data_IF_807605794074
#
_entry.id   IF_807605794074
#
_cell.length_a   1.000
_cell.length_b   1.000
_cell.length_c   1.000
_cell.angle_alpha   90.00
_cell.angle_beta   90.00
_cell.angle_gamma   90.00
#
_symmetry.space_group_name_H-M   'P 1'
#
loop_
_entity.id
_entity.type
_entity.pdbx_description
1 polymer ?
#
# COMPACT_ATOMS: atom_id res chain seq x y z
N UNK A 1 -43.31 -11.38 -6.54
CA UNK A 1 -41.84 -10.66 -5.94
C UNK A 1 -41.64 -9.33 -6.70
N UNK A 2 -41.88 -8.07 -6.01
CA UNK A 2 -41.57 -6.80 -5.92
C UNK A 2 -40.09 -6.49 -6.66
N UNK A 3 -40.00 -6.06 -8.09
CA UNK A 3 -38.69 -5.32 -8.33
C UNK A 3 -37.96 -4.71 -7.81
N UNK A 4 -36.70 -5.31 -7.24
CA UNK A 4 -35.41 -4.46 -6.92
C UNK A 4 -34.63 -3.54 -7.83
N UNK A 5 -35.94 -2.34 -8.10
CA UNK A 5 -35.11 -0.96 -8.87
C UNK A 5 -33.51 -0.89 -8.43
N UNK A 6 -33.00 -1.00 -9.35
CA UNK A 6 -31.50 0.30 -9.37
C UNK A 6 -32.08 1.24 -8.92
N UNK A 7 -31.19 1.87 -7.95
CA UNK A 7 -31.05 3.29 -8.11
C UNK A 7 -30.06 3.59 -8.92
N UNK A 8 -30.36 4.23 -10.01
CA UNK A 8 -30.39 5.70 -10.23
C UNK A 8 -30.09 5.66 -11.92
N UNK A 9 -31.05 6.62 -12.33
CA UNK A 9 -30.73 7.00 -13.59
C UNK A 9 -30.08 7.80 -14.37
N UNK A 10 -29.06 8.47 -13.28
CA UNK A 10 -28.14 9.32 -13.19
C UNK A 10 -26.71 8.85 -13.89
N UNK A 11 -26.43 9.43 -14.92
CA UNK A 11 -25.28 9.13 -15.55
C UNK A 11 -23.81 9.86 -14.88
N UNK A 12 -22.75 8.80 -15.01
CA UNK A 12 -21.56 9.41 -14.61
C UNK A 12 -21.28 10.87 -14.23
N UNK A 13 -21.45 11.69 -14.80
CA UNK A 13 -21.18 13.07 -14.73
C UNK A 13 -21.87 13.98 -13.68
N UNK A 14 -23.07 13.39 -13.10
CA UNK A 14 -24.22 13.66 -11.91
C UNK A 14 -24.28 12.93 -11.33
N UNK A 15 -23.54 11.91 -11.16
CA UNK A 15 -23.00 11.39 -9.73
C UNK A 15 -21.85 12.02 -9.37
N UNK A 16 -20.77 12.01 -9.97
CA UNK A 16 -19.47 13.17 -9.66
C UNK A 16 -19.66 14.20 -9.12
N UNK A 17 -20.90 15.35 -10.36
CA UNK A 17 -21.26 16.36 -9.24
C UNK A 17 -21.17 16.20 -8.49
N UNK A 18 -22.38 15.41 -6.99
CA UNK A 18 -22.59 14.85 -6.40
C UNK A 18 -21.36 15.04 -5.35
N UNK A 19 -20.76 14.57 -5.87
CA UNK A 19 -19.56 14.06 -5.08
C UNK A 19 -17.88 15.65 -4.75
N UNK A 20 -18.24 16.04 -6.41
CA UNK A 20 -17.40 17.15 -5.93
C UNK A 20 -18.11 18.75 -5.34
N UNK A 21 -19.48 18.67 -5.20
CA UNK A 21 -20.02 19.69 -4.16
C UNK A 21 -19.76 19.31 -2.73
N UNK A 22 -19.32 17.91 -1.97
CA UNK A 22 -19.25 17.96 -1.10
C UNK A 22 -17.66 18.31 -0.39
N UNK A 23 -16.91 18.34 -1.78
CA UNK A 23 -15.53 19.24 -1.18
C UNK A 23 -15.36 20.20 -0.97
N UNK A 24 -16.26 20.98 -1.11
CA UNK A 24 -16.73 22.43 -0.61
C UNK A 24 -17.36 22.75 0.33
N UNK A 25 -18.43 21.66 0.80
CA UNK A 25 -19.81 21.86 2.15
C UNK A 25 -19.55 20.42 2.94
N UNK A 26 -19.37 20.07 3.73
CA UNK A 26 -19.66 19.41 4.68
C UNK A 26 -20.60 19.02 5.23
N UNK A 27 -21.96 19.51 4.70
CA UNK A 27 -23.60 19.18 4.51
C UNK A 27 -23.65 18.20 3.86
N UNK A 28 -22.83 18.46 2.37
CA UNK A 28 -23.28 16.95 1.75
C UNK A 28 -22.69 15.80 2.08
N UNK A 29 -21.43 15.73 2.88
CA UNK A 29 -20.78 14.06 3.27
C UNK A 29 -21.15 12.84 3.03
N UNK A 30 -22.67 13.25 3.71
CA UNK A 30 -23.48 12.00 4.27
C UNK A 30 -24.48 11.89 2.73
N UNK A 31 -24.19 12.45 1.96
CA UNK A 31 -24.80 12.07 0.69
C UNK A 31 -24.07 11.40 -0.14
N UNK A 32 -22.87 12.32 -0.63
CA UNK A 32 -21.43 12.07 -0.83
C UNK A 32 -20.96 10.48 -0.91
N UNK A 33 -20.99 10.14 0.70
CA UNK A 33 -20.51 8.52 1.39
C UNK A 33 -21.64 7.76 0.54
N UNK A 34 -22.66 7.87 0.55
CA UNK A 34 -23.84 6.93 -0.04
C UNK A 34 -23.74 6.92 -1.53
N UNK A 35 -23.71 8.28 -2.49
CA UNK A 35 -23.20 7.75 -3.71
C UNK A 35 -21.64 7.20 -3.91
N UNK A 36 -20.85 7.40 -3.35
CA UNK A 36 -19.58 7.00 -3.17
C UNK A 36 -19.93 5.15 -3.18
N UNK A 37 -20.77 4.94 -2.25
CA UNK A 37 -20.87 3.30 -2.09
C UNK A 37 -21.03 2.96 -2.92
N UNK A 38 -22.25 2.98 -3.41
CA UNK A 38 -22.91 2.53 -4.61
C UNK A 38 -22.37 2.45 -5.77
N UNK A 39 -22.06 3.26 -6.18
CA UNK A 39 -20.20 3.68 -6.86
C UNK A 39 -19.21 2.31 -6.94
N UNK A 40 -19.10 2.15 -5.85
CA UNK A 40 -18.21 1.15 -5.56
C UNK A 40 -18.93 -0.15 -5.54
N UNK A 41 -19.83 -0.65 -5.04
CA UNK A 41 -20.48 -1.63 -5.12
C UNK A 41 -21.07 -1.79 -6.84
N UNK A 42 -22.01 -0.67 -7.64
CA UNK A 42 -22.31 -1.19 -8.69
C UNK A 42 -22.03 -0.67 -10.08
N UNK A 43 -21.11 0.32 -9.96
CA UNK A 43 -20.79 0.56 -11.39
C UNK A 43 -20.01 -0.48 -11.71
N UNK A 44 -19.86 -0.93 -12.90
CA UNK A 44 -18.77 -1.39 -14.02
C UNK A 44 -17.21 -1.20 -14.57
N UNK A 45 -17.82 0.28 -14.52
CA UNK A 45 -16.84 1.31 -15.05
C UNK A 45 -15.42 1.72 -13.73
N UNK A 46 -14.72 0.60 -13.94
CA UNK A 46 -13.61 0.66 -12.99
C UNK A 46 -12.81 1.91 -13.17
N UNK A 47 -12.53 2.78 -14.31
CA UNK A 47 -11.84 4.11 -14.33
C UNK A 47 -12.41 4.99 -13.79
N UNK A 48 -14.17 4.64 -13.56
CA UNK A 48 -15.11 6.03 -12.93
C UNK A 48 -14.86 5.77 -11.18
N UNK A 49 -14.92 4.40 -10.92
CA UNK A 49 -14.46 4.34 -9.57
C UNK A 49 -13.46 4.63 -8.64
N UNK A 50 -12.13 4.69 -10.01
CA UNK A 50 -11.18 5.11 -9.69
C UNK A 50 -10.50 6.81 -9.80
N UNK A 51 -11.52 7.22 -10.65
CA UNK A 51 -11.42 8.76 -10.58
C UNK A 51 -11.99 9.62 -9.01
N UNK A 52 -13.55 8.70 -8.81
CA UNK A 52 -14.09 9.61 -8.02
C UNK A 52 -13.24 9.26 -6.39
N UNK A 53 -12.57 8.01 -6.51
CA UNK A 53 -11.82 7.77 -5.27
C UNK A 53 -10.53 8.53 -5.05
N UNK A 54 -9.99 8.81 -5.70
CA UNK A 54 -8.74 9.36 -5.82
C UNK A 54 -9.13 11.07 -6.02
N UNK A 55 -10.26 11.51 -6.92
CA UNK A 55 -11.04 13.09 -6.22
C UNK A 55 -11.75 13.31 -4.79
N UNK A 56 -11.99 12.52 -4.09
CA UNK A 56 -12.46 12.50 -3.21
C UNK A 56 -11.32 12.28 -1.43
N UNK A 57 -10.33 11.35 -2.36
CA UNK A 57 -9.11 11.25 -1.27
C UNK A 57 -8.02 12.08 -1.13
N UNK A 58 -7.93 13.19 -2.52
CA UNK A 58 -7.10 13.90 -2.00
C UNK A 58 -7.39 15.18 -1.92
N UNK A 59 -8.37 15.28 -2.43
CA UNK A 59 -9.18 16.77 -1.71
C UNK A 59 -10.16 16.80 -1.03
N UNK A 60 -10.84 16.03 -0.37
CA UNK A 60 -11.71 15.81 0.80
C UNK A 60 -10.38 16.97 2.05
N UNK A 61 -11.24 17.75 2.91
CA UNK A 61 -10.42 18.61 4.16
C UNK A 61 -9.51 17.21 4.91
N UNK A 62 -9.12 17.75 6.09
CA UNK A 62 -8.56 16.61 7.05
C UNK A 62 -9.69 16.50 7.84
N UNK A 63 -9.57 15.13 8.22
CA UNK A 63 -10.82 14.55 9.30
C UNK A 63 -12.13 14.54 8.20
N UNK A 64 -12.65 14.23 7.01
CA UNK A 64 -13.70 14.09 6.05
C UNK A 64 -14.02 12.93 6.43
N UNK A 65 -14.58 12.00 6.93
CA UNK A 65 -15.45 10.97 6.81
C UNK A 65 -15.44 10.30 5.83
N UNK A 66 -15.45 10.85 4.35
CA UNK A 66 -15.41 10.81 2.77
C UNK A 66 -13.43 10.22 2.49
N UNK A 67 -12.58 10.62 3.20
CA UNK A 67 -11.16 10.09 3.35
C UNK A 67 -10.94 8.54 3.49
N UNK A 68 -11.44 8.18 4.55
CA UNK A 68 -11.32 6.85 4.72
C UNK A 68 -12.58 5.78 4.03
N UNK A 69 -13.30 6.48 3.74
CA UNK A 69 -14.60 5.75 2.77
C UNK A 69 -13.73 5.66 0.84
N UNK A 70 -13.02 6.83 1.15
CA UNK A 70 -12.24 6.26 -0.80
C UNK A 70 -11.41 5.40 -0.41
N UNK A 71 -10.34 4.95 0.66
CA UNK A 71 -9.90 4.21 1.16
C UNK A 71 -10.79 2.51 0.84
N UNK A 72 -11.51 2.31 1.60
CA UNK A 72 -12.64 1.31 1.49
C UNK A 72 -13.27 1.27 0.01
N UNK A 73 -13.87 2.29 -0.41
CA UNK A 73 -14.21 1.61 -1.89
C UNK A 73 -13.22 1.55 -3.04
N UNK A 74 -12.06 1.67 -2.67
CA UNK A 74 -10.74 1.29 -3.76
C UNK A 74 -10.60 -0.12 -3.37
N UNK A 75 -10.44 -0.75 -1.63
CA UNK A 75 -10.32 -1.87 -1.50
C UNK A 75 -11.10 -2.84 -2.07
N UNK A 76 -12.55 -2.79 -1.72
CA UNK A 76 -14.21 -3.26 -2.52
C UNK A 76 -13.43 -3.22 -4.32
N UNK A 77 -13.12 -2.42 -5.00
CA UNK A 77 -12.86 -2.16 -6.24
C UNK A 77 -11.84 -3.43 -6.53
N UNK A 78 -10.91 -3.33 -5.70
CA UNK A 78 -9.70 -4.36 -5.88
C UNK A 78 -10.23 -5.59 -5.68
N UNK A 79 -11.06 -6.12 -4.55
CA UNK A 79 -11.81 -7.29 -4.80
C UNK A 79 -12.66 -7.51 -5.40
N UNK A 80 -13.13 -6.63 -6.48
CA UNK A 80 -14.17 -6.99 -7.81
C UNK A 80 -13.62 -7.07 -9.06
N UNK A 81 -12.69 -6.25 -9.26
CA UNK A 81 -11.71 -6.17 -10.21
C UNK A 81 -10.25 -6.79 -10.31
N UNK A 82 -9.63 -7.57 -9.49
CA UNK A 82 -8.65 -8.17 -9.27
C UNK A 82 -7.57 -7.76 -9.25
N UNK A 83 -7.56 -5.52 -10.20
CA UNK A 83 -6.85 -5.09 -9.92
C UNK A 83 -7.01 -3.24 -9.87
N UNK A 84 -6.54 -2.59 -10.03
CA UNK A 84 -6.36 -0.87 -9.93
C UNK A 84 -5.08 -0.28 -10.31
N UNK A 85 -5.17 0.96 -10.28
CA UNK A 85 -4.17 2.03 -11.22
C UNK A 85 -3.40 2.42 -9.86
N UNK A 86 -2.19 2.37 -10.10
CA UNK A 86 -0.73 2.74 -8.95
C UNK A 86 -1.09 3.81 -8.06
N UNK A 87 -1.89 4.79 -9.22
CA UNK A 87 -2.13 6.09 -7.96
C UNK A 87 -2.93 5.82 -6.97
N UNK A 88 -4.21 5.08 -7.31
CA UNK A 88 -4.97 4.13 -6.26
C UNK A 88 -4.70 3.65 -5.14
N UNK A 89 -3.22 2.38 -5.64
CA UNK A 89 -3.01 2.04 -4.62
C UNK A 89 -2.04 3.00 -3.83
N UNK A 90 -1.46 3.80 -3.81
CA UNK A 90 -0.57 5.12 -3.45
C UNK A 90 -1.44 5.91 -2.99
N UNK A 91 -2.67 6.35 -3.24
CA UNK A 91 -3.42 7.01 -2.86
C UNK A 91 -3.90 6.26 -0.93
N UNK A 92 -4.06 4.91 -1.35
CA UNK A 92 -4.89 4.00 -0.13
C UNK A 92 -3.98 4.04 0.90
N UNK A 93 -1.96 4.13 0.69
CA UNK A 93 -1.20 3.73 1.32
C UNK A 93 -0.75 4.94 2.61
N UNK A 94 -0.97 6.02 1.32
CA UNK A 94 -0.52 7.41 1.69
C UNK A 94 -2.22 7.57 3.06
N UNK A 95 -3.56 7.33 2.87
CA UNK A 95 -3.93 7.86 3.84
C UNK A 95 -3.99 6.88 4.24
N UNK A 96 -3.61 5.20 4.55
CA UNK A 96 -3.64 4.29 5.69
C UNK A 96 -2.53 4.98 6.81
N UNK A 97 -1.98 5.32 6.49
CA UNK A 97 -0.05 5.97 7.52
C UNK A 97 -1.40 7.12 7.81
N UNK A 98 -1.83 7.99 7.54
CA UNK A 98 -2.78 8.73 8.19
C UNK A 98 -3.54 8.71 9.28
N UNK A 99 -4.03 7.26 8.93
CA UNK A 99 -5.30 6.84 9.49
C UNK A 99 -4.38 6.54 10.92
N UNK A 100 -3.09 5.68 10.57
CA UNK A 100 -2.84 4.84 11.64
C UNK A 100 -1.90 6.11 12.68
N UNK A 101 -1.60 7.14 12.13
CA UNK A 101 -0.86 8.63 13.27
C UNK A 101 -1.97 8.96 13.93
N UNK A 102 -3.09 9.46 13.24
CA UNK A 102 -4.27 10.18 13.68
C UNK A 102 -5.36 9.81 13.12
N UNK A 103 -6.19 9.02 13.93
CA UNK A 103 -7.83 8.27 13.36
C UNK A 103 -8.73 9.78 13.12
N UNK A 104 -8.15 10.75 14.06
CA UNK A 104 -8.82 11.49 13.77
C UNK A 104 -8.91 12.74 12.49
N UNK A 105 -7.43 12.25 11.46
CA UNK A 105 -7.64 12.72 10.26
C UNK A 105 -8.39 12.01 9.62
N UNK A 106 -8.07 11.04 9.30
CA UNK A 106 -8.57 10.01 8.66
C UNK A 106 -8.79 8.64 8.93
N UNK A 107 -10.01 8.56 9.33
CA UNK A 107 -10.52 7.05 10.09
C UNK A 107 -10.56 5.78 9.19
N UNK A 108 -10.58 5.03 10.24
CA UNK A 108 -9.92 3.35 10.38
C UNK A 108 -10.44 2.53 8.83
N UNK A 109 -11.50 3.31 8.34
CA UNK A 109 -11.97 2.08 7.35
C UNK A 109 -10.81 1.98 6.01
N UNK A 110 -10.07 3.40 6.34
CA UNK A 110 -9.09 3.11 4.85
C UNK A 110 -8.33 1.86 5.50
N UNK A 111 -8.03 0.87 6.20
CA UNK A 111 -7.14 -0.10 7.05
C UNK A 111 -7.90 -0.72 6.08
N UNK A 112 -9.39 -1.35 6.28
CA UNK A 112 -9.86 -2.49 5.74
C UNK A 112 -9.76 -2.03 4.14
N UNK A 113 -9.61 -1.17 4.00
CA UNK A 113 -9.54 -1.22 2.10
C UNK A 113 -8.30 -1.74 1.81
N UNK A 114 -7.34 -1.26 2.43
CA UNK A 114 -5.95 -1.48 2.14
C UNK A 114 -5.77 -3.23 2.20
N UNK A 115 -6.29 -3.64 3.45
CA UNK A 115 -6.40 -5.44 3.67
C UNK A 115 -6.97 -5.88 2.21
N UNK A 116 -8.18 -5.03 2.10
CA UNK A 116 -8.70 -5.98 0.94
C UNK A 116 -7.82 -5.92 -0.33
N UNK A 117 -7.04 -5.17 -0.27
CA UNK A 117 -6.20 -4.90 -1.82
C UNK A 117 -4.80 -5.74 -1.56
N UNK A 118 -4.00 -5.57 -0.72
CA UNK A 118 -2.82 -6.70 -0.12
C UNK A 118 -3.70 -8.37 -0.12
N UNK A 119 -4.82 -8.55 -0.11
CA UNK A 119 -5.82 -9.48 -0.18
C UNK A 119 -5.84 -10.16 -1.73
N UNK A 120 -6.50 -9.19 -2.96
CA UNK A 120 -7.12 -9.16 -4.08
C UNK A 120 -6.03 -8.74 -5.11
N UNK A 121 -5.13 -7.77 -4.77
CA UNK A 121 -4.07 -7.61 -5.97
C UNK A 121 -3.27 -8.64 -5.76
N UNK A 122 -2.60 -9.09 -6.99
CA UNK A 122 -0.90 -9.54 -7.00
C UNK A 122 -0.04 -8.91 -6.22
N UNK A 123 0.61 -9.80 -5.19
CA UNK A 123 1.94 -9.37 -4.72
C UNK A 123 2.82 -8.28 -5.10
N UNK A 124 3.08 -8.49 -6.91
CA UNK A 124 3.55 -7.38 -7.91
C UNK A 124 2.96 -6.14 -7.63
N UNK A 125 1.77 -5.77 -7.87
CA UNK A 125 0.89 -4.90 -7.69
C UNK A 125 0.90 -4.36 -6.92
N UNK A 126 0.83 -4.67 -5.19
CA UNK A 126 0.52 -3.90 -4.22
C UNK A 126 1.63 -3.43 -3.48
N UNK A 127 3.12 -3.61 -4.39
CA UNK A 127 4.05 -2.99 -3.85
C UNK A 127 4.92 -2.18 -4.57
N UNK A 128 3.60 -0.95 -4.55
CA UNK A 128 4.01 0.39 -4.25
C UNK A 128 4.22 0.83 -3.06
N UNK A 129 5.46 0.80 -2.33
CA UNK A 129 5.34 1.60 -1.31
C UNK A 129 5.85 2.60 -1.48
N UNK A 130 4.70 3.95 -0.96
CA UNK A 130 4.99 5.14 -1.43
C UNK A 130 6.05 5.39 -0.91
N UNK A 131 6.70 6.71 -1.32
CA UNK A 131 8.30 7.40 -0.26
C UNK A 131 8.12 7.45 1.27
N UNK A 132 6.28 8.16 1.49
CA UNK A 132 6.19 8.14 2.60
C UNK A 132 6.20 6.90 4.09
N UNK A 133 5.69 5.77 3.34
CA UNK A 133 5.52 4.75 3.80
C UNK A 133 6.82 4.14 4.08
N UNK A 134 7.83 4.41 3.30
CA UNK A 134 8.79 3.92 3.17
C UNK A 134 10.14 4.67 4.19
N UNK A 135 9.42 5.61 4.22
CA UNK A 135 9.90 6.48 5.79
C UNK A 135 9.75 6.94 6.85
N UNK A 136 8.83 6.68 6.96
CA UNK A 136 7.64 6.17 8.07
C UNK A 136 8.78 4.82 8.67
N UNK A 137 8.47 3.38 7.83
CA UNK A 137 9.19 2.59 7.87
C UNK A 137 10.79 2.52 8.38
N UNK A 138 11.75 3.78 7.65
CA UNK A 138 12.53 3.83 8.01
C UNK A 138 12.74 4.53 9.12
N UNK A 139 12.10 5.13 9.80
CA UNK A 139 12.12 5.92 11.08
C UNK A 139 12.04 4.71 12.18
N UNK A 140 10.92 4.09 12.28
CA UNK A 140 10.20 3.16 12.86
C UNK A 140 11.87 1.93 13.09
N UNK A 141 12.48 1.69 12.08
CA UNK A 141 13.52 0.55 12.28
C UNK A 141 14.43 1.28 12.35
N UNK A 142 14.99 2.38 12.60
CA UNK A 142 16.19 3.52 13.41
C UNK A 142 15.54 3.31 14.91
N UNK A 143 14.50 3.51 15.01
CA UNK A 143 13.99 3.51 16.61
C UNK A 143 14.03 1.95 16.86
N UNK A 144 14.67 0.75 16.48
CA UNK A 144 15.39 -0.51 17.10
C UNK A 144 13.49 -1.21 16.92
N UNK A 145 12.36 -1.18 15.98
CA UNK A 145 11.12 -1.93 15.37
C UNK A 145 11.50 -2.75 14.71
N UNK A 146 11.50 -4.23 15.18
CA UNK A 146 12.24 -4.88 14.98
C UNK A 146 11.11 -5.34 13.34
N UNK A 147 9.75 -5.78 13.67
CA UNK A 147 8.67 -5.37 12.31
C UNK A 147 8.96 -4.64 10.99
N UNK A 148 9.75 -3.34 11.53
CA UNK A 148 10.07 -2.49 10.49
C UNK A 148 11.11 -2.70 9.97
N UNK A 149 11.94 -3.29 10.53
CA UNK A 149 13.85 -3.54 9.96
C UNK A 149 13.47 -4.99 9.17
N UNK A 150 12.28 -6.14 9.96
CA UNK A 150 12.26 -7.03 8.27
C UNK A 150 11.49 -6.66 7.68
N UNK A 151 10.49 -5.83 7.66
CA UNK A 151 9.73 -5.39 6.33
C UNK A 151 10.65 -4.41 5.33
N UNK A 152 11.61 -3.70 5.32
CA UNK A 152 12.81 -3.27 4.96
C UNK A 152 13.46 -4.02 4.18
N UNK A 153 14.04 -5.29 4.97
CA UNK A 153 15.21 -5.78 4.40
C UNK A 153 14.63 -7.20 3.59
N UNK A 154 13.22 -7.39 3.49
CA UNK A 154 12.16 -7.96 2.74
C UNK A 154 11.98 -7.68 1.09
N UNK A 155 11.87 -5.86 1.72
CA UNK A 155 11.50 -5.12 0.31
C UNK A 155 13.00 -5.01 -0.40
N UNK A 156 13.96 -4.67 0.38
CA UNK A 156 15.55 -4.60 -0.25
C UNK A 156 16.34 -5.87 -1.15
N UNK A 157 15.45 -7.31 -0.27
CA UNK A 157 15.89 -8.17 -1.21
C UNK A 157 15.25 -8.57 -2.46
N UNK A 158 13.47 -8.19 -2.24
CA UNK A 158 12.56 -8.25 -3.62
C UNK A 158 13.62 -7.21 -4.53
N UNK A 159 13.72 -5.97 -4.29
CA UNK A 159 14.26 -5.13 -5.15
C UNK A 159 15.90 -5.32 -5.76
N UNK A 160 16.10 -6.61 -5.15
CA UNK A 160 18.12 -6.34 -5.82
C UNK A 160 19.10 -5.68 -4.95
N UNK A 161 18.11 -4.50 -3.73
CA UNK A 161 19.13 -3.64 -3.19
C UNK A 161 20.04 -3.77 -2.71
N UNK A 162 20.94 -4.28 -2.76
CA UNK A 162 22.53 -4.26 -2.14
C UNK A 162 23.29 -3.73 -1.28
N UNK A 163 22.81 -2.24 -1.11
CA UNK A 163 23.46 -1.18 -0.57
C UNK A 163 22.71 -1.25 0.78
N UNK A 164 21.04 -1.12 0.87
CA UNK A 164 20.61 -1.08 1.98
C UNK A 164 20.73 -2.36 2.45
N UNK A 165 20.46 -3.79 1.90
CA UNK A 165 21.00 -5.43 2.56
C UNK A 165 22.23 -5.47 3.20
N UNK A 166 23.45 -4.44 2.78
CA UNK A 166 24.60 -4.43 3.01
C UNK A 166 24.02 -3.65 4.30
N UNK A 167 23.80 -2.78 4.90
CA UNK A 167 23.63 -1.81 5.55
C UNK A 167 23.00 -2.63 6.88
N UNK A 168 21.67 -3.31 6.45
CA UNK A 168 21.39 -3.95 7.75
C UNK A 168 22.36 -5.29 8.27
N UNK A 169 23.11 -6.16 6.94
CA UNK A 169 23.86 -6.76 7.75
C UNK A 169 25.04 -6.61 8.72
N UNK A 170 26.00 -5.21 8.07
CA UNK A 170 26.57 -4.48 8.74
C UNK A 170 25.66 -4.13 10.31
N UNK A 171 24.70 -4.15 10.76
CA UNK A 171 24.14 -4.30 11.87
C UNK A 171 23.89 -5.13 12.56
N UNK A 172 24.12 -6.15 11.86
CA UNK A 172 23.75 -7.48 12.47
C UNK A 172 22.69 -8.29 12.44
N UNK A 173 21.87 -7.71 11.10
CA UNK A 173 20.72 -8.13 10.94
C UNK A 173 20.70 -9.65 10.10
N UNK A 174 20.52 -10.73 10.83
CA UNK A 174 21.07 -12.23 10.31
C UNK A 174 20.37 -12.46 8.90
N UNK A 175 19.07 -11.97 8.70
CA UNK A 175 18.45 -12.27 7.55
C UNK A 175 18.48 -11.38 6.13
N UNK A 176 19.31 -10.14 6.38
CA UNK A 176 19.82 -9.26 5.76
C UNK A 176 21.21 -9.89 4.78
N UNK A 177 22.08 -10.53 5.44
CA UNK A 177 23.49 -11.14 5.46
C UNK A 177 22.79 -12.51 4.85
N UNK A 178 22.29 -13.16 4.94
CA UNK A 178 22.28 -14.53 4.17
C UNK A 178 21.81 -14.21 3.04
N UNK A 179 20.47 -12.97 2.84
CA UNK A 179 19.70 -12.41 1.36
C UNK A 179 21.65 -12.12 0.51
N UNK A 180 22.54 -11.08 1.07
CA UNK A 180 23.63 -10.72 0.51
C UNK A 180 24.17 -12.13 0.14
N UNK A 181 24.32 -12.89 1.40
CA UNK A 181 25.12 -14.56 0.77
C UNK A 181 24.42 -14.89 -0.35
N UNK A 182 23.44 -15.19 -0.59
CA UNK A 182 22.65 -15.96 -1.52
C UNK A 182 22.93 -14.82 -3.40
N UNK A 183 22.69 -13.76 -3.28
CA UNK A 183 23.10 -12.62 -4.26
C UNK A 183 24.23 -13.04 -4.71
N UNK A 184 25.35 -12.93 -3.61
CA UNK A 184 27.02 -12.70 -3.91
C UNK A 184 27.39 -14.33 -4.91
N UNK A 185 26.40 -15.57 -4.25
CA UNK A 185 27.05 -16.75 -5.28
C UNK A 185 26.55 -16.70 -6.27
N UNK A 186 24.74 -16.15 -6.61
CA UNK A 186 24.40 -16.17 -7.59
C UNK A 186 25.29 -14.94 -8.84
N UNK A 187 26.02 -13.85 -7.96
CA UNK A 187 26.40 -13.08 -9.04
C UNK A 187 28.40 -13.37 -9.38
N UNK A 188 28.36 -14.41 -8.44
CA UNK A 188 29.93 -15.12 -8.54
C UNK A 188 30.65 -14.39 -7.79
N UNK A 189 30.16 -13.09 -6.86
CA UNK A 189 31.11 -12.25 -6.08
C UNK A 189 32.09 -13.22 -5.02
N UNK A 190 32.49 -13.90 -4.92
CA UNK A 190 33.65 -14.19 -4.07
C UNK A 190 34.41 -13.60 -2.98
N UNK A 191 35.05 -12.42 -3.34
CA UNK A 191 35.17 -11.63 -2.35
C UNK A 191 34.20 -11.45 -1.28
N UNK A 192 33.01 -10.67 -1.64
CA UNK A 192 31.96 -11.14 -0.89
C UNK A 192 31.23 -12.00 0.18
N UNK A 193 31.78 -13.21 -0.41
CA UNK A 193 31.33 -14.55 -0.09
C UNK A 193 32.12 -14.80 0.96
N UNK A 194 33.20 -14.57 0.45
CA UNK A 194 35.06 -14.50 1.75
C UNK A 194 34.80 -13.76 2.67
N UNK A 195 34.08 -12.74 2.93
CA UNK A 195 33.79 -11.42 3.41
C UNK A 195 33.01 -11.94 4.53
N UNK A 196 31.72 -12.63 4.58
CA UNK A 196 30.90 -13.73 5.18
C UNK A 196 31.10 -14.75 5.79
N UNK A 197 31.96 -15.20 5.29
CA UNK A 197 32.98 -16.96 5.74
C UNK A 197 33.72 -16.39 7.30
N UNK A 198 34.47 -15.43 6.74
CA UNK A 198 35.52 -14.88 7.69
C UNK A 198 34.34 -13.84 9.20
N UNK A 199 33.61 -13.95 8.91
CA UNK A 199 32.45 -13.45 10.09
C UNK A 199 31.70 -14.10 10.19
N UNK A 200 31.88 -15.42 10.09
CA UNK A 200 31.33 -16.86 10.49
C UNK A 200 29.86 -17.09 9.78
N UNK A 201 29.59 -16.65 9.04
CA UNK A 201 28.26 -16.87 8.64
C UNK A 201 28.62 -18.64 7.48
N UNK A 202 28.02 -19.57 7.76
CA UNK A 202 28.56 -21.00 7.11
C UNK A 202 27.66 -21.22 6.11
N UNK A 203 26.86 -20.30 5.58
CA UNK A 203 25.96 -20.66 4.14
C UNK A 203 27.37 -19.84 3.35
N UNK A 204 27.67 -19.14 3.59
CA UNK A 204 29.00 -18.47 3.10
C UNK A 204 30.17 -19.20 2.81
N UNK A 205 30.73 -19.96 3.64
CA UNK A 205 31.65 -21.12 3.38
C UNK A 205 31.25 -22.01 2.68
N UNK A 206 29.55 -22.74 2.76
CA UNK A 206 29.18 -23.94 1.89
C UNK A 206 28.81 -23.52 0.55
N UNK A 207 28.65 -21.87 0.22
CA UNK A 207 29.04 -21.52 -1.08
C UNK A 207 30.13 -21.35 -1.69
N UNK A 208 31.22 -21.03 -1.15
CA UNK A 208 32.52 -21.04 -1.78
C UNK A 208 33.07 -22.36 -1.86
N UNK A 209 32.47 -23.71 -1.29
CA UNK A 209 33.04 -25.03 -1.27
C UNK A 209 32.14 -25.85 -2.70
N UNK A 210 30.87 -24.72 -3.28
CA UNK A 210 30.47 -25.31 -4.85
C UNK A 210 31.27 -24.94 -5.81
#
# INVERSE_FOLDING_TARGET
MPQTECPDALVHPELFAILESALGDRSGEGEAAKVLVNIALRCDDLRFIEHCCLTLGTRAVVGSPLLGLAGLCLGHAARRFGSLSEASVALVGALACRAEADPADVDTRVLDGRDDMRSFLSRARWSVMTGAELLVLRERADAGDETAVENLVARAAELGDVDDLRRFADKGIAAAAERLIELAYWREDLDELRRFADNGYSSAVDYLAE
#
